data_IF_527288744646
#
_entry.id   IF_527288744646
#
_cell.length_a   1.000
_cell.length_b   1.000
_cell.length_c   1.000
_cell.angle_alpha   90.00
_cell.angle_beta   90.00
_cell.angle_gamma   90.00
#
_symmetry.space_group_name_H-M   'P 1'
#
loop_
_entity.id
_entity.type
_entity.pdbx_description
1 polymer ?
#
# COMPACT_ATOMS: atom_id res chain seq x y z
N UNK A 1 6.49 -15.23 23.46
CA UNK A 1 5.33 -16.06 23.35
C UNK A 1 3.95 -15.15 23.50
N UNK A 2 3.26 -14.79 22.47
CA UNK A 2 1.88 -13.91 22.43
C UNK A 2 1.27 -15.29 23.40
N UNK A 3 0.45 -14.88 24.18
CA UNK A 3 -0.83 -15.55 24.83
C UNK A 3 -2.11 -16.09 24.28
N UNK A 4 -2.34 -14.83 22.92
CA UNK A 4 -3.48 -14.86 22.44
C UNK A 4 -2.93 -14.36 20.99
N UNK A 5 -2.50 -15.09 20.37
CA UNK A 5 -2.32 -14.94 18.74
C UNK A 5 -3.47 -13.99 18.04
N UNK A 6 -4.88 -14.62 18.01
CA UNK A 6 -5.57 -13.69 17.34
C UNK A 6 -6.23 -12.87 17.71
N UNK A 7 -6.16 -12.74 18.28
CA UNK A 7 -6.24 -11.35 19.50
C UNK A 7 -5.17 -10.29 19.28
N UNK A 8 -3.88 -10.18 18.93
CA UNK A 8 -2.90 -9.66 18.53
C UNK A 8 -3.04 -9.25 17.30
N UNK A 9 -3.18 -10.18 16.25
CA UNK A 9 -3.41 -10.33 15.17
C UNK A 9 -4.86 -9.43 14.61
N UNK A 10 -6.07 -9.15 15.44
CA UNK A 10 -6.67 -8.28 15.07
C UNK A 10 -6.44 -6.63 15.24
N UNK A 11 -5.64 -6.72 16.77
CA UNK A 11 -5.28 -5.34 16.87
C UNK A 11 -4.16 -4.47 16.11
N UNK A 12 -2.91 -5.80 15.76
CA UNK A 12 -2.24 -4.93 14.06
C UNK A 12 -2.67 -4.99 12.94
N UNK A 13 -3.71 -5.97 12.86
CA UNK A 13 -4.36 -5.69 11.41
C UNK A 13 -5.36 -4.39 11.37
N UNK A 14 -6.53 -4.41 12.67
CA UNK A 14 -7.18 -2.94 13.08
C UNK A 14 -5.73 -1.68 12.21
N UNK A 15 -4.67 -1.88 13.42
CA UNK A 15 -4.22 -0.84 13.48
C UNK A 15 -3.78 -0.15 11.86
N UNK A 16 -2.74 -1.33 11.43
CA UNK A 16 -2.44 -0.92 10.23
C UNK A 16 -3.71 -0.42 8.61
N UNK A 17 -4.39 -0.90 8.95
CA UNK A 17 -5.51 -0.29 7.97
C UNK A 17 -6.29 1.13 8.51
N UNK A 18 -6.32 1.18 9.59
CA UNK A 18 -6.99 2.71 9.92
C UNK A 18 -5.75 3.32 10.06
N UNK A 19 -4.20 2.87 10.49
CA UNK A 19 -3.29 4.03 10.52
C UNK A 19 -3.22 4.82 9.41
N UNK A 20 -3.76 4.98 7.90
CA UNK A 20 -3.96 5.76 6.95
C UNK A 20 -5.07 7.35 7.16
N UNK A 21 -6.39 6.66 8.22
CA UNK A 21 -7.26 7.24 8.26
C UNK A 21 -7.19 8.39 9.34
N UNK A 22 -6.64 7.90 10.35
CA UNK A 22 -5.91 8.59 11.25
C UNK A 22 -5.48 8.18 12.94
N UNK A 23 -5.41 8.81 13.91
CA UNK A 23 -4.71 8.37 15.32
C UNK A 23 -4.97 6.79 15.77
N UNK A 24 -4.26 5.96 15.41
CA UNK A 24 -4.59 4.57 16.17
C UNK A 24 -3.75 4.30 17.22
N UNK A 25 -4.40 3.94 18.62
CA UNK A 25 -4.01 3.38 19.32
C UNK A 25 -4.56 2.18 19.99
N UNK A 26 -3.80 1.37 20.11
CA UNK A 26 -4.22 -0.42 20.65
C UNK A 26 -4.08 -0.39 22.10
N UNK A 27 -4.99 -1.97 23.24
CA UNK A 27 -4.23 -1.62 24.46
C UNK A 27 -4.44 -0.28 25.21
N UNK A 28 -5.56 0.55 24.73
CA UNK A 28 -5.54 1.75 25.52
C UNK A 28 -6.27 1.54 26.81
N UNK A 29 -5.61 1.90 27.95
CA UNK A 29 -5.78 2.11 29.55
C UNK A 29 -7.35 2.72 29.75
N UNK A 30 -8.18 2.86 30.38
CA UNK A 30 -9.75 3.48 30.77
C UNK A 30 -9.35 3.31 32.56
N UNK A 31 -9.64 4.21 32.85
CA UNK A 31 -9.08 4.19 34.46
C UNK A 31 -10.21 3.52 35.25
N UNK A 32 -9.33 3.55 36.92
CA UNK A 32 -9.79 3.24 37.95
C UNK A 32 -9.88 1.33 38.24
N UNK A 33 -10.56 0.94 37.40
CA UNK A 33 -10.30 -0.61 36.83
C UNK A 33 -9.50 -0.57 35.72
N UNK A 34 -7.84 -1.27 35.78
CA UNK A 34 -7.58 -1.33 34.25
C UNK A 34 -8.17 -2.18 33.28
N UNK A 35 -9.33 -1.62 32.53
CA UNK A 35 -9.95 -2.04 31.14
C UNK A 35 -9.22 -1.46 30.02
N UNK A 36 -8.66 -2.40 29.52
CA UNK A 36 -8.15 -1.74 28.03
C UNK A 36 -8.78 -1.66 27.08
N UNK A 37 -8.91 -0.94 26.16
CA UNK A 37 -9.62 -0.93 24.95
C UNK A 37 -8.60 -1.45 24.00
N UNK A 38 -9.01 -2.37 22.62
CA UNK A 38 -8.52 -3.05 21.98
C UNK A 38 -8.22 -2.56 20.87
N UNK A 39 -8.79 -1.37 20.19
CA UNK A 39 -8.27 -0.26 19.08
C UNK A 39 -9.04 0.63 19.58
N UNK A 40 -8.32 1.96 19.87
CA UNK A 40 -8.89 3.09 19.84
C UNK A 40 -8.80 3.67 18.41
N UNK A 41 -9.36 4.64 18.11
CA UNK A 41 -9.32 5.20 16.56
C UNK A 41 -10.04 6.51 16.67
N UNK A 42 -9.24 7.70 16.17
CA UNK A 42 -9.45 9.05 16.10
C UNK A 42 -9.40 8.99 14.91
N UNK A 43 -10.38 9.63 13.24
CA UNK A 43 -10.11 10.17 12.23
C UNK A 43 -9.46 11.65 12.05
N UNK A 44 -8.13 11.79 11.07
CA UNK A 44 -8.06 12.73 10.76
C UNK A 44 -7.90 13.36 9.21
N UNK A 45 -8.54 12.04 8.74
CA UNK A 45 -8.90 12.08 6.56
C UNK A 45 -10.12 11.24 7.14
N UNK A 46 -10.95 11.55 6.28
CA UNK A 46 -12.26 10.51 6.41
C UNK A 46 -12.83 10.20 4.44
N UNK A 47 -12.01 11.47 3.86
CA UNK A 47 -12.31 11.56 2.36
C UNK A 47 -11.07 10.86 1.32
N UNK A 48 -11.71 10.05 0.44
CA UNK A 48 -10.23 9.69 -0.42
C UNK A 48 -10.98 8.18 -0.94
N UNK A 49 -9.93 7.79 -2.09
CA UNK A 49 -9.97 6.13 -2.43
C UNK A 49 -9.59 5.35 -1.35
N UNK A 50 -8.73 5.62 -0.52
CA UNK A 50 -8.63 4.57 0.51
C UNK A 50 -9.67 4.62 1.38
N UNK A 51 -10.43 5.50 2.21
CA UNK A 51 -11.66 5.36 2.43
C UNK A 51 -12.82 4.26 1.63
N UNK A 52 -12.84 4.37 0.68
CA UNK A 52 -13.94 3.55 0.09
C UNK A 52 -13.25 2.21 -0.42
N UNK A 53 -11.79 2.05 -0.81
CA UNK A 53 -10.89 0.85 -0.72
C UNK A 53 -11.48 -0.03 0.18
N UNK A 54 -11.51 0.74 1.61
CA UNK A 54 -11.89 -0.05 2.95
C UNK A 54 -13.46 -0.66 3.17
N UNK A 55 -14.73 0.26 2.27
CA UNK A 55 -16.09 -0.45 2.14
C UNK A 55 -16.10 -0.46 4.23
N UNK A 56 -16.86 -1.30 4.21
CA UNK A 56 -17.67 -0.96 5.69
C UNK A 56 -16.87 -0.66 6.61
N UNK A 57 -15.30 -1.56 6.89
CA UNK A 57 -14.15 -0.67 7.82
C UNK A 57 -14.35 0.68 7.59
N UNK A 58 -14.25 0.90 6.21
CA UNK A 58 -13.89 2.66 6.19
C UNK A 58 -15.11 3.57 6.59
N UNK A 59 -16.25 2.98 6.37
CA UNK A 59 -17.62 3.80 6.95
C UNK A 59 -17.77 3.57 8.37
N UNK A 60 -17.16 2.79 9.00
CA UNK A 60 -16.94 2.76 10.53
C UNK A 60 -16.42 3.84 11.02
N UNK A 61 -15.19 4.29 10.24
CA UNK A 61 -14.11 5.01 10.12
C UNK A 61 -14.63 6.51 10.22
N UNK A 62 -15.50 6.72 9.87
CA UNK A 62 -15.94 8.19 10.07
C UNK A 62 -16.29 8.79 10.93
N UNK A 63 -15.89 8.47 12.44
CA UNK A 63 -15.72 9.14 13.44
C UNK A 63 -14.79 8.75 14.66
N UNK A 64 -14.48 9.47 15.42
CA UNK A 64 -13.91 8.58 16.24
C UNK A 64 -14.54 6.86 16.98
N UNK A 65 -13.64 5.71 16.89
CA UNK A 65 -14.58 4.58 16.95
C UNK A 65 -13.41 3.85 18.60
N UNK A 66 -14.27 3.13 18.96
CA UNK A 66 -13.96 2.18 19.91
C UNK A 66 -14.34 0.74 19.09
N UNK A 67 -13.41 -0.29 18.86
CA UNK A 67 -13.27 -1.42 18.18
C UNK A 67 -12.82 -2.85 18.77
N UNK A 68 -14.21 -3.57 19.73
CA UNK A 68 -13.21 -4.34 19.81
C UNK A 68 -13.55 -6.05 19.38
N UNK A 69 -12.82 -6.48 18.72
CA UNK A 69 -12.93 -7.70 18.04
C UNK A 69 -13.00 -8.95 18.92
N UNK A 70 -14.04 -9.88 18.94
CA UNK A 70 -13.74 -11.07 19.54
C UNK A 70 -13.56 -12.33 18.88
N UNK A 71 -12.79 -13.11 19.46
CA UNK A 71 -12.76 -14.58 18.58
C UNK A 71 -13.71 -15.70 19.13
N UNK A 72 -14.58 -14.99 19.85
CA UNK A 72 -15.39 -16.67 20.37
C UNK A 72 -17.25 -15.22 20.24
N UNK A 73 -17.85 -16.02 19.54
CA UNK A 73 -19.42 -15.22 19.58
C UNK A 73 -19.28 -14.67 21.06
N UNK A 74 -20.11 -13.68 20.90
CA UNK A 74 -19.95 -12.17 22.16
C UNK A 74 -21.42 -12.53 23.36
N UNK A 75 -21.18 -12.92 24.54
CA UNK A 75 -21.48 -12.79 25.24
C UNK A 75 -22.65 -11.23 26.33
N UNK A 76 -23.70 -11.41 26.54
CA UNK A 76 -24.07 -10.05 27.40
C UNK A 76 -23.51 -9.19 28.07
N UNK A 77 -22.91 -9.91 28.39
CA UNK A 77 -21.81 -9.99 29.79
C UNK A 77 -20.21 -9.00 29.02
N UNK A 78 -20.18 -9.57 27.96
CA UNK A 78 -19.29 -9.19 27.10
C UNK A 78 -19.40 -7.85 26.53
N UNK A 79 -20.80 -7.43 25.94
CA UNK A 79 -21.44 -6.37 25.17
C UNK A 79 -21.54 -4.99 26.47
N UNK A 80 -22.14 -5.84 27.81
CA UNK A 80 -21.74 -4.82 28.66
C UNK A 80 -20.55 -4.37 28.95
N UNK A 81 -19.44 -5.08 29.22
CA UNK A 81 -17.61 -4.71 29.20
C UNK A 81 -17.61 -3.69 28.28
N UNK A 82 -17.92 -3.83 27.13
CA UNK A 82 -17.39 -2.97 26.33
C UNK A 82 -18.29 -1.82 25.84
N UNK A 83 -19.28 -1.89 26.67
CA UNK A 83 -20.16 -0.69 26.73
C UNK A 83 -20.00 0.13 27.91
N UNK A 84 -19.27 -0.21 29.17
CA UNK A 84 -18.93 0.09 30.18
C UNK A 84 -17.47 1.16 30.03
N UNK A 85 -16.93 0.45 28.83
CA UNK A 85 -15.69 1.35 28.42
C UNK A 85 -15.81 2.21 27.75
N UNK A 86 -16.86 2.38 26.99
CA UNK A 86 -17.39 3.48 25.93
C UNK A 86 -17.69 4.62 27.14
N UNK A 87 -18.90 4.28 27.88
CA UNK A 87 -19.18 5.01 29.12
C UNK A 87 -17.95 5.79 29.67
N UNK A 88 -16.95 5.14 29.84
CA UNK A 88 -15.81 6.10 30.88
C UNK A 88 -15.43 6.65 29.76
N UNK A 89 -14.63 6.38 28.68
CA UNK A 89 -14.35 7.20 27.71
C UNK A 89 -14.41 8.52 27.29
N UNK A 90 -16.26 7.97 27.27
CA UNK A 90 -17.19 9.32 26.80
C UNK A 90 -16.91 10.39 28.31
N UNK A 91 -17.04 9.76 29.37
CA UNK A 91 -16.73 10.50 30.50
C UNK A 91 -15.30 11.24 30.42
N UNK A 92 -14.38 10.71 30.27
CA UNK A 92 -13.23 11.19 30.06
C UNK A 92 -13.09 12.26 28.70
N UNK A 93 -13.54 12.17 27.82
CA UNK A 93 -13.28 13.25 26.79
C UNK A 93 -14.38 14.26 27.30
N UNK A 94 -15.42 14.37 28.29
CA UNK A 94 -16.15 15.27 28.86
C UNK A 94 -15.57 16.23 29.89
N UNK A 95 -14.39 15.53 30.84
CA UNK A 95 -14.22 16.25 31.31
C UNK A 95 -12.58 17.15 31.57
N UNK A 96 -12.26 16.41 29.98
CA UNK A 96 -11.42 17.34 29.52
C UNK A 96 -12.12 17.98 28.01
N UNK A 97 -12.84 18.07 27.67
CA UNK A 97 -13.46 19.57 26.67
C UNK A 97 -13.85 20.30 28.27
N UNK A 98 -14.55 19.81 29.41
CA UNK A 98 -15.24 20.68 30.21
C UNK A 98 -13.40 21.75 30.67
N UNK A 99 -12.31 20.94 30.79
CA UNK A 99 -11.18 21.72 31.53
C UNK A 99 -10.34 22.48 30.18
N UNK A 100 -10.82 22.12 28.79
CA UNK A 100 -10.50 23.26 27.98
C UNK A 100 -11.04 24.48 27.61
N UNK A 101 -13.01 24.06 28.56
CA UNK A 101 -13.28 25.31 27.83
C UNK A 101 -14.60 24.90 26.33
N UNK A 102 -14.11 23.43 26.34
CA UNK A 102 -14.60 23.39 24.46
C UNK A 102 -15.82 22.46 24.34
N UNK A 103 -17.13 22.93 23.66
CA UNK A 103 -17.20 22.05 23.09
C UNK A 103 -17.27 20.86 22.50
N UNK A 104 -17.40 19.49 22.55
CA UNK A 104 -17.10 18.00 21.92
C UNK A 104 -17.91 18.40 20.62
N UNK A 105 -17.36 18.10 19.27
CA UNK A 105 -17.84 17.70 17.79
C UNK A 105 -18.25 16.49 18.15
N UNK A 106 -19.83 16.30 17.09
CA UNK A 106 -20.20 14.88 17.28
C UNK A 106 -19.08 13.71 16.47
N UNK A 107 -18.40 13.74 15.77
CA UNK A 107 -16.94 13.15 15.40
C UNK A 107 -16.23 12.96 16.24
N UNK A 108 -16.09 14.03 17.20
CA UNK A 108 -14.81 13.45 18.38
C UNK A 108 -15.74 12.43 19.55
N UNK A 109 -16.83 12.45 19.18
CA UNK A 109 -17.33 11.16 20.20
C UNK A 109 -17.27 9.79 19.83
N UNK A 110 -16.88 8.75 20.46
CA UNK A 110 -16.64 7.63 19.81
C UNK A 110 -17.77 6.78 19.43
N UNK A 111 -17.84 5.98 19.22
CA UNK A 111 -18.81 4.99 18.23
C UNK A 111 -17.92 3.83 18.62
N UNK A 112 -18.99 2.85 19.42
CA UNK A 112 -18.73 1.42 19.77
C UNK A 112 -18.65 0.58 18.52
N UNK A 113 -17.90 -0.24 18.15
CA UNK A 113 -17.85 -1.15 17.11
C UNK A 113 -17.42 -2.65 18.11
N UNK A 114 -18.61 -3.40 17.68
CA UNK A 114 -18.36 -5.29 18.45
C UNK A 114 -18.58 -5.86 17.39
N UNK A 115 -17.12 -6.23 17.17
CA UNK A 115 -17.35 -7.23 16.30
C UNK A 115 -17.26 -9.15 16.55
N UNK A 116 -18.08 -9.56 15.97
CA UNK A 116 -18.45 -10.92 16.53
C UNK A 116 -18.46 -11.82 15.07
N UNK A 117 -17.90 -12.88 15.58
CA UNK A 117 -18.22 -13.78 14.45
C UNK A 117 -19.54 -14.47 14.37
N UNK A 118 -19.98 -14.55 14.91
CA UNK A 118 -21.59 -15.32 15.52
C UNK A 118 -22.73 -14.15 16.64
N UNK A 119 -23.73 -13.98 15.85
CA UNK A 119 -24.39 -13.21 16.64
C UNK A 119 -26.18 -13.72 16.61
N UNK A 120 -26.60 -14.16 17.60
CA UNK A 120 -28.08 -15.24 17.89
C UNK A 120 -28.82 -14.41 17.99
N UNK A 121 -30.09 -14.40 17.08
CA UNK A 121 -30.85 -13.44 17.12
C UNK A 121 -31.90 -13.19 18.50
N UNK A 122 -31.59 -14.20 19.58
CA UNK A 122 -31.92 -14.29 21.08
C UNK A 122 -31.44 -13.00 22.22
N UNK A 123 -30.02 -13.41 21.47
CA UNK A 123 -28.86 -12.24 21.93
C UNK A 123 -29.15 -10.60 21.39
N UNK A 124 -29.29 -10.53 20.31
CA UNK A 124 -29.72 -9.19 19.57
C UNK A 124 -31.34 -8.64 20.09
N UNK A 125 -31.58 -9.60 19.90
CA UNK A 125 -33.36 -9.19 20.42
C UNK A 125 -33.87 -8.72 21.90
N UNK A 126 -32.68 -9.27 22.86
CA UNK A 126 -32.95 -9.35 24.51
C UNK A 126 -32.38 -7.98 24.97
N UNK A 127 -31.44 -7.59 23.95
CA UNK A 127 -30.45 -6.50 24.29
C UNK A 127 -30.67 -5.01 23.26
N UNK A 128 -31.96 -5.26 22.32
CA UNK A 128 -32.63 -4.13 21.72
C UNK A 128 -31.91 -3.86 20.49
N UNK A 129 -30.94 -4.91 19.48
CA UNK A 129 -30.33 -4.38 18.64
C UNK A 129 -31.33 -4.64 17.72
N UNK A 130 -31.28 -3.54 16.54
CA UNK A 130 -31.88 -3.50 15.36
C UNK A 130 -31.05 -2.71 14.17
N UNK A 131 -32.00 -3.74 12.82
CA UNK A 131 -31.44 -3.64 11.71
C UNK A 131 -31.60 -2.51 10.72
N UNK A 132 -30.39 -1.40 10.82
CA UNK A 132 -30.66 0.16 9.92
C UNK A 132 -31.53 -0.74 8.81
N UNK A 133 -31.88 1.10 8.65
CA UNK A 133 -32.62 1.35 7.32
C UNK A 133 -31.83 1.01 6.10
N UNK A 134 -32.95 0.37 5.11
CA UNK A 134 -31.66 0.19 4.08
C UNK A 134 -31.53 1.12 3.21
N UNK A 135 -32.21 2.53 3.30
CA UNK A 135 -31.55 3.87 2.95
C UNK A 135 -30.12 4.49 3.35
N UNK A 136 -29.98 3.31 4.86
CA UNK A 136 -28.40 4.01 5.31
C UNK A 136 -27.02 3.16 4.51
N UNK A 137 -27.65 1.94 4.09
CA UNK A 137 -26.59 1.28 3.18
C UNK A 137 -25.69 0.82 4.07
N UNK A 138 -25.51 0.29 4.80
CA UNK A 138 -25.18 -0.66 6.16
C UNK A 138 -24.98 -1.87 5.32
N UNK A 139 -25.69 -2.18 4.91
CA UNK A 139 -26.23 -3.95 4.46
C UNK A 139 -26.20 -5.18 5.29
N UNK A 140 -26.28 -6.21 5.13
CA UNK A 140 -26.76 -7.50 6.19
C UNK A 140 -25.53 -7.54 7.18
N UNK A 141 -25.94 -7.93 8.49
CA UNK A 141 -24.53 -8.17 9.57
C UNK A 141 -24.58 -7.16 10.32
N UNK A 142 -24.95 -6.32 10.14
CA UNK A 142 -24.80 -4.66 10.93
C UNK A 142 -25.81 -4.53 11.72
N UNK A 143 -26.00 -4.28 13.06
CA UNK A 143 -27.00 -4.21 13.77
C UNK A 143 -26.80 -2.91 15.12
N UNK A 144 -27.66 -2.09 15.53
CA UNK A 144 -27.29 -0.58 16.26
C UNK A 144 -28.61 -0.70 17.37
N UNK A 145 -27.79 -0.18 18.49
CA UNK A 145 -28.92 -0.01 19.72
C UNK A 145 -29.33 1.17 19.24
N UNK A 146 -30.38 1.98 19.80
CA UNK A 146 -30.63 3.44 19.25
C UNK A 146 -29.50 4.19 19.63
N UNK A 147 -29.52 5.18 18.10
CA UNK A 147 -28.48 6.30 18.30
C UNK A 147 -28.04 6.48 19.69
N UNK A 148 -28.81 7.34 20.45
CA UNK A 148 -27.75 7.84 21.67
C UNK A 148 -27.06 7.22 22.12
N UNK A 149 -27.16 5.76 22.27
CA UNK A 149 -25.88 4.77 22.77
C UNK A 149 -24.90 4.92 22.39
N UNK A 150 -24.89 4.69 20.61
CA UNK A 150 -23.57 5.01 19.51
C UNK A 150 -22.83 3.71 20.35
N UNK A 151 -23.48 2.46 19.74
CA UNK A 151 -22.69 1.05 19.85
C UNK A 151 -23.57 0.68 18.52
N UNK A 152 -22.81 -0.01 17.70
CA UNK A 152 -22.93 -0.71 16.77
C UNK A 152 -22.39 -2.32 16.89
N UNK A 153 -22.64 -3.49 16.42
CA UNK A 153 -22.13 -4.90 16.43
C UNK A 153 -22.30 -5.40 15.01
N UNK A 154 -20.99 -5.80 14.50
CA UNK A 154 -21.08 -6.67 13.31
C UNK A 154 -21.08 -8.03 13.71
N UNK A 155 -22.16 -9.07 12.96
CA UNK A 155 -21.94 -10.25 12.76
C UNK A 155 -21.63 -11.38 11.32
N UNK A 156 -20.07 -11.13 11.77
CA UNK A 156 -19.58 -11.56 10.78
C UNK A 156 -19.97 -12.49 10.11
N UNK A 157 -20.20 -13.69 10.46
CA UNK A 157 -20.41 -14.80 9.36
C UNK A 157 -21.91 -14.46 8.47
N UNK A 158 -22.29 -13.19 8.60
CA UNK A 158 -23.64 -12.90 7.93
C UNK A 158 -23.09 -11.27 6.98
N UNK A 159 -21.80 -11.00 7.03
CA UNK A 159 -21.43 -10.40 5.80
C UNK A 159 -21.42 -10.89 4.55
N UNK A 160 -21.81 -9.71 3.32
CA UNK A 160 -21.87 -10.84 1.95
C UNK A 160 -20.55 -10.67 2.12
N UNK A 161 -20.25 -11.67 1.09
CA UNK A 161 -19.08 -11.78 -0.13
C UNK A 161 -18.60 -10.94 -0.80
N UNK A 162 -18.51 -9.91 -1.14
CA UNK A 162 -17.69 -8.74 -1.47
C UNK A 162 -16.63 -8.09 -0.84
N UNK A 163 -16.14 -7.25 -1.95
CA UNK A 163 -15.00 -6.56 -1.61
C UNK A 163 -14.89 -5.60 -0.24
N UNK A 164 -16.35 -5.19 -0.38
CA UNK A 164 -16.25 -4.00 0.96
C UNK A 164 -16.81 -4.69 1.99
N UNK A 165 -16.88 -5.80 2.71
CA UNK A 165 -16.60 -6.64 4.13
C UNK A 165 -15.75 -7.11 3.81
N UNK A 166 -14.67 -7.39 3.36
CA UNK A 166 -13.84 -8.22 3.24
C UNK A 166 -12.57 -8.56 4.36
N UNK A 167 -12.61 -7.18 4.50
CA UNK A 167 -11.35 -6.43 5.26
C UNK A 167 -12.14 -7.11 7.10
N UNK A 168 -13.26 -6.86 7.10
CA UNK A 168 -14.35 -7.45 8.25
C UNK A 168 -14.17 -8.69 8.69
N UNK A 169 -14.65 -9.43 7.28
CA UNK A 169 -14.64 -10.68 7.46
C UNK A 169 -12.81 -11.78 7.61
N UNK A 170 -12.18 -10.80 7.07
CA UNK A 170 -10.44 -11.47 8.17
C UNK A 170 -10.55 -11.52 9.11
N UNK A 171 -11.38 -10.91 10.14
CA UNK A 171 -11.51 -11.08 11.80
C UNK A 171 -12.47 -12.10 12.69
N UNK A 172 -12.99 -12.21 11.09
CA UNK A 172 -13.71 -13.97 11.60
C UNK A 172 -13.14 -15.48 11.75
N UNK A 173 -13.75 -16.20 11.35
CA UNK A 173 -13.31 -17.71 11.82
C UNK A 173 -13.63 -18.59 10.69
N UNK A 174 -12.93 -20.09 10.77
CA UNK A 174 -13.05 -20.89 9.92
C UNK A 174 -13.30 -20.45 8.42
N UNK A 175 -14.49 -20.84 8.02
CA UNK A 175 -14.72 -20.87 6.33
C UNK A 175 -14.54 -19.38 5.57
N UNK A 176 -15.30 -18.73 6.71
CA UNK A 176 -15.63 -17.17 6.59
C UNK A 176 -14.14 -16.25 6.59
N UNK A 177 -13.10 -16.59 7.64
CA UNK A 177 -11.70 -15.73 7.47
C UNK A 177 -11.01 -16.23 5.61
N UNK A 178 -11.44 -17.87 6.12
CA UNK A 178 -10.50 -18.53 4.84
C UNK A 178 -11.03 -18.12 3.65
N UNK A 179 -12.25 -17.78 3.12
CA UNK A 179 -12.70 -17.08 2.07
C UNK A 179 -12.46 -15.46 1.74
N UNK A 180 -12.61 -14.66 3.31
CA UNK A 180 -11.83 -13.50 2.98
C UNK A 180 -10.44 -13.70 2.56
N UNK A 181 -9.47 -14.41 2.95
CA UNK A 181 -8.03 -14.42 2.81
C UNK A 181 -8.26 -14.74 1.32
N UNK A 182 -8.66 -15.83 0.77
CA UNK A 182 -8.88 -16.58 -0.60
C UNK A 182 -8.70 -14.89 -1.26
N UNK A 183 -10.30 -14.07 -0.99
CA UNK A 183 -10.41 -13.10 -1.40
C UNK A 183 -9.57 -12.20 -1.83
N UNK A 184 -8.10 -12.11 -0.91
CA UNK A 184 -6.83 -10.93 -1.51
C UNK A 184 -6.29 -11.49 -2.80
N UNK A 185 -6.32 -12.22 -3.09
CA UNK A 185 -5.66 -12.30 -4.67
C UNK A 185 -6.96 -12.39 -5.55
N UNK A 186 -7.97 -12.09 -5.69
CA UNK A 186 -9.01 -11.93 -6.56
C UNK A 186 -9.44 -10.36 -6.45
N UNK A 187 -9.39 -10.23 -5.57
CA UNK A 187 -9.82 -8.47 -5.80
C UNK A 187 -8.65 -7.51 -6.22
N UNK A 188 -9.52 -6.51 -6.99
CA UNK A 188 -8.38 -5.24 -7.17
C UNK A 188 -8.36 -4.84 -5.85
N UNK A 189 -7.05 -4.83 -4.92
CA UNK A 189 -6.85 -4.02 -4.22
C UNK A 189 -5.55 -3.35 -4.61
N UNK A 190 -5.53 -2.34 -3.69
CA UNK A 190 -3.96 -1.71 -3.92
C UNK A 190 -2.89 -2.79 -3.54
N UNK A 191 -1.64 -2.71 -4.39
CA UNK A 191 -0.79 -3.46 -4.16
C UNK A 191 0.07 -3.54 -2.19
N UNK A 192 -0.01 -2.16 -2.20
CA UNK A 192 0.63 -1.99 -1.18
C UNK A 192 -0.24 -2.27 0.57
N UNK A 193 -1.41 -2.28 0.93
CA UNK A 193 -2.58 -2.74 1.43
C UNK A 193 -2.67 -3.93 1.48
N UNK A 194 -2.52 -4.57 0.16
CA UNK A 194 -2.48 -6.03 -0.14
C UNK A 194 -1.34 -6.72 0.74
N UNK A 195 -0.29 -5.84 0.72
CA UNK A 195 0.79 -7.03 1.12
C UNK A 195 1.10 -6.82 2.58
N UNK A 196 0.54 -5.69 3.06
CA UNK A 196 0.47 -5.55 4.33
C UNK A 196 -0.46 -6.59 5.01
N UNK A 197 -1.54 -6.52 4.56
CA UNK A 197 -2.64 -7.38 5.20
C UNK A 197 -1.74 -8.88 5.02
N UNK A 198 -1.11 -9.55 3.62
CA UNK A 198 -0.53 -10.85 3.78
C UNK A 198 0.85 -10.38 4.69
N UNK A 199 1.39 -9.94 4.82
CA UNK A 199 2.39 -9.88 5.81
C UNK A 199 1.89 -10.34 7.48
N UNK A 200 1.22 -9.32 7.64
CA UNK A 200 0.37 -9.47 8.71
C UNK A 200 -0.47 -11.04 9.30
N UNK A 201 -0.82 -11.50 8.40
CA UNK A 201 -1.76 -12.99 8.43
C UNK A 201 -0.41 -14.24 8.17
N UNK A 202 0.81 -13.95 7.48
CA UNK A 202 2.19 -14.45 7.85
C UNK A 202 2.36 -14.84 9.33
N UNK A 203 2.42 -13.34 9.82
CA UNK A 203 2.96 -13.51 11.31
C UNK A 203 1.84 -14.34 12.10
N UNK A 204 0.47 -14.32 11.69
CA UNK A 204 -0.58 -14.94 12.49
C UNK A 204 -0.22 -16.42 12.35
N UNK A 205 0.11 -16.85 11.37
CA UNK A 205 0.13 -18.07 10.74
C UNK A 205 1.46 -18.99 11.75
N UNK A 206 2.83 -17.69 11.90
CA UNK A 206 3.76 -18.15 12.41
C UNK A 206 3.83 -18.46 14.19
N UNK A 207 3.02 -17.32 14.82
CA UNK A 207 2.61 -17.38 15.98
C UNK A 207 1.76 -18.79 15.99
N UNK A 208 1.01 -19.31 15.13
CA UNK A 208 -0.14 -20.28 15.52
C UNK A 208 0.94 -21.77 15.28
N UNK A 209 1.90 -21.59 14.34
CA UNK A 209 2.45 -22.88 14.18
C UNK A 209 3.69 -22.55 15.81
N UNK A 210 4.30 -21.48 15.95
CA UNK A 210 5.02 -21.38 17.26
C UNK A 210 4.42 -22.01 18.27
N UNK A 211 3.53 -21.96 18.83
CA UNK A 211 2.15 -21.98 19.79
C UNK A 211 1.69 -23.74 19.48
N UNK A 212 1.75 -24.06 18.38
CA UNK A 212 1.23 -26.04 18.70
C UNK A 212 2.46 -26.78 19.76
N UNK A 213 3.43 -26.91 19.78
CA UNK A 213 3.49 -27.64 20.89
C UNK A 213 3.07 -27.41 22.39
N UNK A 214 2.99 -26.65 22.42
CA UNK A 214 1.93 -26.44 24.22
C UNK A 214 0.57 -26.41 23.92
N UNK A 215 -0.15 -26.79 22.53
CA UNK A 215 -1.48 -26.96 22.97
C UNK A 215 -1.62 -27.81 21.64
N UNK A 216 -1.19 -29.61 21.82
CA UNK A 216 -0.99 -30.84 20.92
C UNK A 216 -2.67 -30.72 20.70
N UNK A 217 -3.77 -30.04 21.42
CA UNK A 217 -4.81 -30.22 20.78
C UNK A 217 -5.37 -28.90 19.82
N UNK A 218 -4.53 -28.32 18.75
CA UNK A 218 -4.54 -26.82 18.20
C UNK A 218 -5.89 -27.31 17.70
N UNK A 219 -6.66 -26.31 17.94
CA UNK A 219 -8.31 -25.90 17.06
C UNK A 219 -8.14 -26.42 15.61
N UNK A 220 -8.99 -27.36 15.28
CA UNK A 220 -8.82 -27.91 13.68
C UNK A 220 -8.86 -26.45 13.19
N UNK A 221 -9.31 -25.37 13.14
CA UNK A 221 -10.08 -23.99 12.64
C UNK A 221 -8.31 -23.60 12.45
N UNK A 222 -7.38 -23.60 13.07
CA UNK A 222 -5.90 -23.05 13.08
C UNK A 222 -4.94 -23.63 12.31
N UNK A 223 -4.94 -25.22 12.41
CA UNK A 223 -4.39 -26.07 11.47
C UNK A 223 -5.03 -25.70 9.97
N UNK A 224 -6.60 -25.29 10.04
CA UNK A 224 -7.02 -25.09 8.77
C UNK A 224 -6.89 -23.40 8.04
N UNK A 225 -6.37 -22.56 9.00
CA UNK A 225 -5.60 -21.46 8.63
C UNK A 225 -4.55 -21.60 7.86
N UNK A 226 -3.64 -22.01 8.83
CA UNK A 226 -2.24 -22.30 8.39
C UNK A 226 -2.15 -23.03 7.00
N UNK A 227 -2.77 -24.02 6.82
CA UNK A 227 -2.97 -24.88 5.70
C UNK A 227 -3.41 -23.45 4.84
N UNK A 228 -4.34 -22.11 4.37
CA UNK A 228 -4.60 -21.76 3.82
C UNK A 228 -4.25 -20.73 3.33
N UNK A 229 -3.40 -20.12 4.44
CA UNK A 229 -2.60 -19.33 4.45
C UNK A 229 -0.75 -19.67 3.78
N UNK A 230 -0.85 -20.40 3.74
CA UNK A 230 0.54 -21.28 3.35
C UNK A 230 0.73 -20.90 1.80
N UNK A 231 0.20 -21.47 0.87
CA UNK A 231 0.03 -21.45 -0.55
C UNK A 231 0.22 -19.51 -0.84
N UNK A 232 -0.37 -18.78 -0.51
CA UNK A 232 -0.73 -17.66 -0.87
C UNK A 232 0.30 -16.49 -0.82
N UNK A 233 1.00 -17.23 0.48
CA UNK A 233 2.81 -16.22 0.78
C UNK A 233 3.55 -17.20 0.13
N UNK A 234 3.34 -18.26 -0.39
CA UNK A 234 4.65 -18.81 -1.40
C UNK A 234 4.34 -18.25 -2.93
N UNK A 235 3.34 -17.86 -2.98
CA UNK A 235 3.21 -17.01 -4.25
C UNK A 235 3.97 -15.70 -4.36
N UNK A 236 3.54 -15.35 -3.32
CA UNK A 236 3.83 -13.62 -2.75
C UNK A 236 5.35 -13.46 -3.07
N UNK A 237 6.30 -15.25 -2.25
CA UNK A 237 7.19 -14.69 -2.39
C UNK A 237 8.13 -15.08 -3.64
N UNK A 238 7.37 -15.65 -4.65
CA UNK A 238 7.77 -16.56 -5.69
C UNK A 238 7.82 -14.91 -6.51
N UNK A 239 6.59 -14.00 -6.80
CA UNK A 239 6.73 -12.94 -7.30
C UNK A 239 7.83 -11.92 -6.78
N UNK A 240 8.05 -11.43 -5.67
CA UNK A 240 8.80 -10.83 -5.02
C UNK A 240 10.29 -10.99 -5.91
N UNK A 241 10.46 -12.27 -5.62
CA UNK A 241 11.66 -13.07 -5.99
C UNK A 241 12.04 -12.88 -7.60
N UNK A 242 11.25 -12.86 -8.12
CA UNK A 242 11.08 -12.76 -9.74
C UNK A 242 11.43 -11.53 -10.22
N UNK A 243 11.08 -10.42 -9.52
CA UNK A 243 10.60 -9.05 -9.49
C UNK A 243 12.48 -9.13 -9.11
N UNK A 244 12.82 -8.74 -7.88
CA UNK A 244 13.73 -9.20 -7.50
C UNK A 244 15.31 -9.27 -8.46
N UNK A 245 15.09 -10.40 -8.88
CA UNK A 245 15.76 -11.43 -9.82
C UNK A 245 15.90 -10.37 -11.32
N UNK A 246 14.58 -10.21 -11.71
CA UNK A 246 14.63 -9.10 -13.03
C UNK A 246 15.10 -7.78 -12.49
N UNK A 247 15.15 -6.92 -11.49
CA UNK A 247 15.67 -5.85 -11.71
C UNK A 247 17.24 -6.00 -11.26
N UNK A 248 17.75 -7.40 -10.52
CA UNK A 248 19.13 -7.28 -10.30
C UNK A 248 19.50 -7.72 -11.77
N UNK A 249 18.99 -8.38 -12.84
CA UNK A 249 19.65 -8.51 -14.30
C UNK A 249 19.51 -7.16 -14.46
N UNK A 250 18.33 -6.35 -14.71
CA UNK A 250 18.22 -5.11 -15.48
C UNK A 250 19.76 -4.02 -14.79
N UNK A 251 19.47 -3.71 -13.82
CA UNK A 251 20.73 -3.29 -13.12
C UNK A 251 22.51 -3.80 -13.76
N UNK A 252 22.21 -5.01 -13.58
CA UNK A 252 23.36 -5.88 -14.14
C UNK A 252 24.09 -5.30 -15.47
N UNK A 253 22.62 -5.49 -16.47
CA UNK A 253 22.83 -5.02 -18.11
C UNK A 253 23.49 -3.46 -17.82
N UNK A 254 22.94 -2.71 -17.33
CA UNK A 254 23.11 -1.02 -17.22
C UNK A 254 24.38 -0.96 -16.95
N UNK A 255 24.98 -1.61 -15.52
CA UNK A 255 26.14 -1.46 -15.20
C UNK A 255 27.16 -2.11 -16.14
N UNK A 256 26.89 -2.95 -16.52
CA UNK A 256 27.93 -3.44 -18.07
C UNK A 256 27.87 -3.04 -18.96
N UNK A 257 26.72 -2.22 -19.80
CA UNK A 257 26.60 -1.70 -20.58
C UNK A 257 27.06 -0.30 -20.28
N UNK A 258 27.24 0.46 -19.33
CA UNK A 258 28.30 1.57 -18.93
C UNK A 258 29.42 1.35 -18.83
N UNK A 259 30.00 0.06 -18.37
CA UNK A 259 31.55 -0.06 -17.92
C UNK A 259 31.91 -0.66 -19.60
N UNK A 260 31.23 -1.14 -20.37
CA UNK A 260 31.40 -1.24 -21.97
C UNK A 260 31.56 0.21 -22.90
N UNK A 261 30.96 1.24 -22.49
CA UNK A 261 30.48 2.21 -23.08
C UNK A 261 31.86 3.48 -22.49
N UNK A 262 31.92 4.01 -21.71
CA UNK A 262 33.01 4.16 -20.72
C UNK A 262 34.34 3.97 -21.25
N UNK A 263 34.43 2.70 -21.46
CA UNK A 263 35.41 1.73 -21.87
C UNK A 263 36.29 1.99 -23.40
N UNK A 264 35.08 2.47 -23.95
CA UNK A 264 35.32 2.02 -25.63
C UNK A 264 35.48 3.38 -26.12
N UNK A 265 34.54 4.37 -25.48
CA UNK A 265 34.61 5.59 -26.00
C UNK A 265 36.28 6.39 -25.13
N UNK A 266 36.59 6.03 -23.98
CA UNK A 266 38.15 6.30 -23.38
C UNK A 266 39.20 5.96 -24.83
N UNK A 267 39.31 4.28 -24.88
CA UNK A 267 40.38 3.91 -25.50
C UNK A 267 39.63 4.47 -27.67
N UNK A 268 39.04 4.93 -27.86
CA UNK A 268 38.70 5.35 -29.17
C UNK A 268 39.04 6.96 -28.76
N UNK A 269 38.33 8.05 -28.00
CA UNK A 269 38.66 8.97 -28.26
C UNK A 269 39.42 9.68 -26.78
N UNK A 270 39.89 9.39 -26.16
CA UNK A 270 40.47 9.50 -24.86
C UNK A 270 39.55 10.10 -23.74
N UNK A 271 40.34 11.35 -23.40
CA UNK A 271 38.93 11.61 -21.98
C UNK A 271 37.53 12.11 -22.47
N UNK A 272 36.84 12.08 -21.24
CA UNK A 272 35.54 12.76 -22.09
C UNK A 272 35.17 13.68 -21.72
N UNK A 273 34.45 14.33 -22.70
CA UNK A 273 33.98 16.14 -21.63
C UNK A 273 32.76 16.27 -21.05
N UNK A 274 32.63 16.67 -20.45
CA UNK A 274 31.31 16.55 -19.08
C UNK A 274 30.02 16.42 -20.28
N UNK A 275 29.67 16.98 -20.87
CA UNK A 275 28.80 17.04 -21.35
C UNK A 275 28.71 15.40 -22.33
N UNK A 276 29.41 14.85 -22.92
CA UNK A 276 29.20 12.94 -23.17
C UNK A 276 29.01 12.42 -22.09
N UNK A 277 29.60 12.78 -21.06
CA UNK A 277 29.39 11.61 -19.42
C UNK A 277 28.25 12.46 -19.60
N UNK A 278 27.36 12.98 -19.52
CA UNK A 278 25.61 13.40 -19.47
C UNK A 278 24.86 12.01 -19.59
N UNK A 279 25.39 11.92 -20.81
CA UNK A 279 25.10 10.43 -21.65
C UNK A 279 25.02 9.12 -21.77
N UNK A 280 25.99 8.77 -20.81
CA UNK A 280 26.59 7.82 -20.46
C UNK A 280 25.47 6.85 -19.34
N UNK A 281 25.00 7.49 -18.70
CA UNK A 281 23.90 6.95 -17.78
C UNK A 281 22.45 6.70 -18.51
N UNK A 282 21.74 7.38 -19.37
CA UNK A 282 21.14 7.09 -20.40
C UNK A 282 21.16 5.84 -21.29
N UNK A 283 22.49 6.06 -22.23
CA UNK A 283 22.65 5.23 -22.70
C UNK A 283 23.05 4.14 -22.50
N UNK A 284 23.45 3.79 -20.80
CA UNK A 284 23.41 2.58 -20.39
C UNK A 284 22.21 1.51 -20.52
N UNK A 285 21.14 2.73 -19.86
CA UNK A 285 19.67 1.93 -20.19
C UNK A 285 19.21 1.61 -21.26
N UNK A 286 19.75 1.87 -22.40
CA UNK A 286 19.54 1.10 -23.64
C UNK A 286 19.24 -0.14 -24.02
N UNK A 287 18.02 -0.71 -24.14
CA UNK A 287 18.19 -1.83 -24.74
C UNK A 287 19.27 -2.29 -25.74
N UNK A 288 19.57 -4.12 -25.38
CA UNK A 288 21.00 -4.26 -25.74
C UNK A 288 21.45 -4.16 -27.05
N UNK A 289 19.93 -4.45 -28.05
CA UNK A 289 20.32 -4.57 -29.83
C UNK A 289 20.83 -2.56 -30.02
N UNK A 290 19.83 -1.86 -29.19
CA UNK A 290 20.67 -0.27 -29.86
C UNK A 290 21.74 0.10 -29.01
N UNK A 291 22.06 -0.58 -27.89
CA UNK A 291 23.29 -0.13 -27.43
C UNK A 291 24.22 -0.58 -28.22
N UNK A 292 24.05 -1.97 -28.72
CA UNK A 292 25.19 -2.48 -29.39
C UNK A 292 25.30 -1.65 -31.32
N UNK A 293 24.27 -1.42 -31.48
CA UNK A 293 23.94 -0.62 -32.59
C UNK A 293 25.17 0.86 -32.81
N UNK A 294 24.51 1.61 -31.23
CA UNK A 294 25.89 2.42 -31.21
C UNK A 294 26.81 2.57 -30.99
N UNK A 295 27.48 1.44 -30.32
CA UNK A 295 29.00 1.29 -30.25
C UNK A 295 29.56 0.94 -31.84
N UNK A 296 28.49 0.21 -33.11
CA UNK A 296 29.25 0.07 -33.99
C UNK A 296 29.46 1.44 -35.00
N UNK A 297 28.21 2.34 -34.44
CA UNK A 297 27.93 3.66 -35.71
C UNK A 297 29.27 4.30 -34.77
N UNK A 298 29.45 4.16 -33.41
CA UNK A 298 30.12 5.16 -32.78
C UNK A 298 32.38 4.58 -33.55
N UNK A 299 32.14 3.10 -33.54
CA UNK A 299 33.06 2.47 -34.08
C UNK A 299 33.67 2.74 -35.55
N UNK A 300 32.59 3.52 -36.21
CA UNK A 300 32.32 4.00 -37.75
C UNK A 300 33.29 5.48 -37.96
N UNK A 301 33.49 6.07 -36.40
CA UNK A 301 33.84 7.41 -36.53
C UNK A 301 35.86 7.21 -36.61
N UNK A 302 36.11 8.23 -37.35
CA UNK A 302 37.80 8.84 -37.18
C UNK A 302 38.08 8.49 -35.54
N UNK A 303 39.25 7.73 -35.53
CA UNK A 303 40.08 7.77 -34.05
C UNK A 303 40.46 9.01 -34.03
N UNK A 304 40.83 9.43 -32.29
CA UNK A 304 41.33 10.65 -32.20
C UNK A 304 40.78 12.41 -32.57
N UNK A 305 39.37 12.23 -32.09
CA UNK A 305 39.25 13.38 -33.06
C UNK A 305 39.58 15.18 -32.53
N UNK A 306 39.82 15.94 -32.34
CA UNK A 306 40.17 17.62 -31.94
C UNK A 306 38.43 17.67 -32.05
N UNK A 307 37.91 17.30 -32.88
CA UNK A 307 36.37 17.94 -32.11
C UNK A 307 35.71 16.56 -32.64
N UNK A 308 34.55 16.72 -30.69
CA UNK A 308 33.72 15.95 -30.15
C UNK A 308 32.53 15.85 -30.73
N UNK A 309 32.33 16.88 -31.77
CA UNK A 309 30.49 17.24 -32.33
C UNK A 309 29.66 15.69 -32.39
N UNK A 310 30.88 15.23 -33.52
CA UNK A 310 30.46 13.60 -34.13
C UNK A 310 29.93 12.51 -33.19
N UNK A 311 30.36 12.78 -31.77
CA UNK A 311 30.72 11.32 -30.79
C UNK A 311 29.70 12.18 -30.25
N UNK A 312 29.05 13.45 -29.39
CA UNK A 312 28.05 13.95 -28.94
C UNK A 312 26.71 13.83 -29.80
N UNK A 313 26.46 13.98 -30.88
CA UNK A 313 25.87 14.29 -31.72
C UNK A 313 24.72 12.67 -32.16
N UNK A 314 26.02 12.17 -32.00
CA UNK A 314 25.38 10.12 -31.91
C UNK A 314 25.00 9.68 -30.64
N UNK A 315 25.81 10.35 -29.37
CA UNK A 315 24.66 9.98 -28.28
C UNK A 315 23.42 10.21 -27.65
N UNK A 316 23.82 11.81 -28.62
CA UNK A 316 22.35 12.56 -27.76
C UNK A 316 21.10 12.18 -29.28
N UNK A 317 21.63 11.93 -30.14
CA UNK A 317 20.30 11.00 -30.93
C UNK A 317 20.24 9.85 -30.65
N UNK A 318 21.16 8.90 -30.26
CA UNK A 318 20.58 7.88 -29.50
C UNK A 318 19.59 7.73 -28.87
N UNK A 319 19.53 8.46 -27.44
CA UNK A 319 19.09 8.43 -26.65
C UNK A 319 17.47 9.48 -26.51
N UNK A 320 17.61 9.85 -27.85
CA UNK A 320 16.14 11.03 -28.19
C UNK A 320 15.36 9.74 -29.00
N UNK A 321 16.23 9.22 -29.78
CA UNK A 321 15.84 8.18 -31.00
C UNK A 321 15.24 6.77 -30.10
N UNK A 322 15.83 6.04 -29.01
CA UNK A 322 15.19 4.81 -28.10
C UNK A 322 13.98 5.86 -27.29
N UNK A 323 13.82 7.11 -26.82
CA UNK A 323 12.63 7.74 -26.66
C UNK A 323 10.83 8.03 -27.32
N UNK A 324 11.98 8.44 -28.75
CA UNK A 324 10.93 8.89 -29.67
C UNK A 324 10.60 7.94 -31.14
N UNK A 325 11.06 7.08 -31.44
CA UNK A 325 11.62 6.19 -32.34
C UNK A 325 10.32 5.55 -32.35
N UNK A 326 9.16 5.17 -31.64
CA UNK A 326 7.67 4.76 -31.82
C UNK A 326 6.54 5.27 -32.24
N UNK A 327 6.90 7.06 -31.51
CA UNK A 327 6.08 7.73 -31.79
C UNK A 327 5.98 7.88 -33.69
N UNK A 328 6.59 7.83 -34.61
CA UNK A 328 6.75 8.16 -35.61
C UNK A 328 7.57 10.07 -35.91
N UNK A 329 7.85 10.09 -34.64
CA UNK A 329 8.48 11.60 -34.48
C UNK A 329 10.37 11.61 -34.66
N UNK A 330 10.67 10.61 -34.80
CA UNK A 330 12.08 10.08 -34.69
C UNK A 330 12.75 11.43 -35.64
N UNK A 331 12.39 11.90 -36.58
CA UNK A 331 12.89 13.16 -37.20
C UNK A 331 12.75 14.45 -37.15
N UNK A 332 12.12 14.41 -35.85
CA UNK A 332 11.64 15.63 -35.17
C UNK A 332 12.56 15.85 -34.12
N UNK A 333 12.75 14.89 -33.32
CA UNK A 333 13.60 14.86 -32.35
C UNK A 333 15.05 15.07 -32.55
N UNK A 334 15.40 14.62 -33.53
CA UNK A 334 17.11 14.57 -34.08
C UNK A 334 17.37 16.26 -34.36
N UNK A 335 16.20 17.20 -34.99
CA UNK A 335 16.41 18.37 -35.14
C UNK A 335 16.90 18.95 -33.65
N UNK A 336 16.76 18.48 -32.58
CA UNK A 336 16.78 19.58 -31.48
C UNK A 336 18.15 19.27 -30.71
N UNK A 337 19.03 18.17 -31.50
CA UNK A 337 19.59 17.82 -30.86
C UNK A 337 21.25 18.63 -30.53
N UNK A 338 21.23 19.84 -31.50
CA UNK A 338 22.00 21.19 -31.37
C UNK A 338 21.72 22.05 -30.19
N UNK A 339 20.19 21.78 -29.70
CA UNK A 339 19.87 22.90 -28.44
C UNK A 339 20.29 21.91 -27.37
N UNK A 340 20.24 20.62 -27.27
CA UNK A 340 20.03 19.85 -26.13
C UNK A 340 22.16 20.22 -25.75
N UNK A 341 22.69 20.21 -27.08
CA UNK A 341 23.80 20.24 -26.60
C UNK A 341 24.18 21.08 -26.14
N UNK A 342 23.76 22.64 -26.60
CA UNK A 342 23.56 23.83 -26.47
C UNK A 342 23.25 23.91 -24.98
N UNK A 343 23.29 23.17 -24.01
CA UNK A 343 22.83 23.27 -22.93
C UNK A 343 23.73 23.25 -21.69
N UNK A 344 24.16 23.65 -20.40
CA UNK A 344 24.90 23.15 -19.45
C UNK A 344 25.09 21.48 -19.37
N UNK A 345 26.48 21.23 -18.62
CA UNK A 345 26.30 19.62 -18.61
C UNK A 345 25.13 19.47 -17.12
N UNK A 346 24.76 20.46 -16.55
CA UNK A 346 23.89 20.41 -15.04
C UNK A 346 22.59 20.56 -15.72
N UNK A 347 22.45 21.48 -17.17
CA UNK A 347 20.94 21.37 -16.76
C UNK A 347 20.66 20.40 -17.96
N UNK A 348 21.34 19.60 -18.81
CA UNK A 348 21.51 18.54 -20.04
C UNK A 348 21.51 16.88 -19.10
N UNK A 349 21.94 17.25 -17.67
CA UNK A 349 21.92 15.69 -16.82
C UNK A 349 20.69 16.07 -16.13
N UNK A 350 19.57 17.06 -15.70
CA UNK A 350 18.65 17.17 -14.91
C UNK A 350 17.46 16.86 -16.05
N UNK A 351 17.80 17.84 -17.27
CA UNK A 351 16.86 17.05 -18.49
C UNK A 351 16.61 15.60 -18.71
N UNK A 352 17.94 14.65 -19.16
CA UNK A 352 17.94 13.74 -19.14
C UNK A 352 17.34 12.70 -18.14
N UNK A 353 17.49 13.20 -16.86
CA UNK A 353 16.75 12.59 -16.00
C UNK A 353 15.37 12.45 -15.80
N UNK A 354 14.61 13.37 -16.05
CA UNK A 354 13.08 13.67 -16.98
C UNK A 354 12.87 13.52 -17.74
N UNK A 355 13.85 12.99 -18.76
CA UNK A 355 13.35 12.70 -20.27
C UNK A 355 12.07 11.64 -20.69
N UNK A 356 12.47 10.20 -19.61
CA UNK A 356 11.52 9.03 -19.67
C UNK A 356 10.12 9.73 -19.27
N UNK A 357 9.80 10.86 -18.61
CA UNK A 357 8.78 10.89 -18.39
C UNK A 357 7.93 12.26 -19.45
N UNK A 358 8.76 12.75 -19.92
CA UNK A 358 8.04 13.68 -20.68
C UNK A 358 7.92 13.49 -22.43
N UNK A 359 6.79 14.24 -22.59
CA UNK A 359 6.07 14.50 -24.34
C UNK A 359 7.05 15.14 -25.10
N UNK A 360 7.52 14.59 -25.97
CA UNK A 360 8.23 16.05 -27.23
C UNK A 360 7.97 17.30 -26.99
N UNK A 361 6.43 17.38 -26.81
CA UNK A 361 6.17 19.16 -26.72
C UNK A 361 6.87 19.71 -25.40
N UNK A 362 6.73 18.85 -24.62
CA UNK A 362 7.49 19.48 -23.22
C UNK A 362 8.90 19.19 -23.53
N UNK A 363 9.32 18.76 -24.12
CA UNK A 363 10.68 18.89 -24.27
C UNK A 363 11.68 19.93 -25.07
N UNK A 364 10.54 20.17 -26.02
CA UNK A 364 10.80 21.67 -27.00
C UNK A 364 10.41 22.49 -25.99
N UNK A 365 9.67 22.65 -25.14
CA UNK A 365 9.09 23.73 -24.79
C UNK A 365 10.16 24.31 -23.44
N UNK A 366 10.89 23.25 -23.35
CA UNK A 366 12.05 23.42 -22.21
C UNK A 366 13.75 23.60 -23.18
N UNK A 367 13.79 23.89 -24.07
CA UNK A 367 15.01 24.03 -25.06
C UNK A 367 14.78 25.37 -25.53
N UNK A 368 16.03 26.14 -25.55
CA UNK A 368 16.36 27.39 -26.34
C UNK A 368 16.09 27.50 -27.53
N UNK A 369 14.99 27.80 -27.92
CA UNK A 369 14.67 28.40 -29.89
C UNK A 369 13.62 26.65 -30.06
N UNK A 370 12.86 26.46 -29.15
CA UNK A 370 11.91 24.97 -29.73
C UNK A 370 10.86 25.25 -30.47
N UNK A 371 11.02 26.30 -31.75
CA UNK A 371 9.99 26.48 -32.44
C UNK A 371 10.68 26.98 -34.04
N UNK A 372 11.27 26.05 -34.19
CA UNK A 372 11.80 26.59 -35.78
C UNK A 372 11.80 25.30 -36.67
#
# INVERSE_FOLDING_TARGET
MTKFPHDQFAKEYLQELLSPLGDVETSKDVTAEVREIDVWFQPTSFEGEYVQSLGLLGKMAATAAIIEPFRNPVTAEGIFSCVVKLLNSRAELGRRANREDRRLQERELPMLWILTPTASELLLNSLGFRIPEASEGWGRGVYFLSEAWRVGLIAIHQLPKTPETMWLRMLGRGRVQQGAIAELTEFPIDPSIRANALQLLYNLQANLQANTPTNPAGDDEDQELVMAISPLFQQHLQEAQQQGIEQGIEQGIEQGQRLILESFLQVRFGELDPISLTFVDPISALPTAEFTMLLVQLSMLPIAQIDRQPVQNLLAASVLNNRFSESGQAERSVTLIPNLLGLSPENLSLLLSELPQLSLENLIARLPNGAT
#
